data_IF_648035614274
#
_entry.id   IF_648035614274
#
_cell.length_a   1.000
_cell.length_b   1.000
_cell.length_c   1.000
_cell.angle_alpha   90.00
_cell.angle_beta   90.00
_cell.angle_gamma   90.00
#
_symmetry.space_group_name_H-M   'P 1'
#
loop_
_entity.id
_entity.type
_entity.pdbx_description
1 polymer ?
#
# COMPACT_ATOMS: atom_id res chain seq x y z
N UNK A 1 -10.39 6.52 -10.00
CA UNK A 1 -9.39 5.34 -9.71
C UNK A 1 -8.28 5.31 -10.43
N UNK A 2 -7.31 4.69 -9.57
CA UNK A 2 -5.70 4.88 -10.73
C UNK A 2 -4.98 3.29 -10.17
N UNK A 3 -5.39 2.95 -11.46
CA UNK A 3 -4.40 1.48 -11.51
C UNK A 3 -3.17 1.34 -11.84
N UNK A 4 -1.72 0.87 -11.25
CA UNK A 4 -0.58 0.81 -11.75
C UNK A 4 -0.68 -0.65 -12.32
N UNK A 5 0.13 -0.72 -12.76
CA UNK A 5 0.58 -1.74 -13.80
C UNK A 5 2.10 -1.74 -14.21
N UNK A 6 2.97 -2.40 -13.69
CA UNK A 6 4.83 -2.62 -14.13
C UNK A 6 5.17 -2.89 -13.03
N UNK A 7 6.85 -2.07 -13.08
CA UNK A 7 7.45 -1.78 -12.01
C UNK A 7 7.47 -0.25 -11.91
N UNK A 8 7.44 0.27 -10.47
CA UNK A 8 7.61 1.80 -10.79
C UNK A 8 8.61 1.44 -9.38
N UNK A 9 9.95 2.77 -9.51
CA UNK A 9 10.79 3.03 -9.36
C UNK A 9 10.49 4.46 -8.17
N UNK A 10 10.88 4.15 -6.76
CA UNK A 10 10.20 5.35 -6.02
C UNK A 10 9.45 5.12 -5.16
N UNK A 11 8.65 6.39 -4.70
CA UNK A 11 7.44 5.85 -3.25
C UNK A 11 6.37 6.42 -4.23
N UNK A 12 5.44 6.14 -4.20
CA UNK A 12 4.13 5.90 -4.67
C UNK A 12 3.14 6.60 -3.40
N UNK A 13 2.85 7.87 -3.56
CA UNK A 13 1.70 8.81 -2.37
C UNK A 13 0.13 8.29 -3.20
N UNK A 14 -0.89 7.71 -2.47
CA UNK A 14 -1.83 8.04 -2.98
C UNK A 14 -2.59 9.17 -2.25
N UNK A 15 -3.21 10.00 -3.08
CA UNK A 15 -3.87 11.45 -2.57
C UNK A 15 -4.90 11.05 -2.42
N UNK A 16 -5.45 12.36 -1.23
CA UNK A 16 -6.99 12.23 -0.72
C UNK A 16 -7.93 12.03 -2.11
N UNK A 17 -8.67 11.55 -1.32
CA UNK A 17 -10.07 11.38 -2.04
C UNK A 17 -9.99 10.29 -3.73
N UNK A 18 -8.61 9.82 -3.70
CA UNK A 18 -8.02 8.90 -4.14
C UNK A 18 -8.09 7.22 -3.93
N UNK A 19 -8.59 6.57 -5.09
CA UNK A 19 -8.48 5.07 -5.04
C UNK A 19 -7.30 4.37 -5.95
N UNK A 20 -6.80 3.80 -5.13
CA UNK A 20 -5.08 3.08 -5.54
C UNK A 20 -5.54 1.76 -5.87
N UNK A 21 -5.30 1.21 -7.55
CA UNK A 21 -5.33 -0.48 -7.37
C UNK A 21 -4.02 -1.07 -7.95
N UNK A 22 -3.02 -1.54 -7.03
CA UNK A 22 -1.39 -1.45 -7.41
C UNK A 22 -1.45 -3.59 -7.61
N UNK A 23 -1.55 -3.26 -9.21
CA UNK A 23 -1.03 -5.07 -9.70
C UNK A 23 0.09 -5.17 -10.06
N UNK A 24 1.41 -4.43 -9.90
CA UNK A 24 2.97 -4.56 -9.99
C UNK A 24 3.57 -4.25 -8.96
N UNK A 25 4.99 -3.42 -9.40
CA UNK A 25 5.41 -3.61 -8.37
C UNK A 25 6.14 -2.18 -7.53
N UNK A 26 6.12 -2.05 -6.65
CA UNK A 26 6.28 -0.47 -6.53
C UNK A 26 8.00 -0.57 -5.52
N UNK A 27 8.99 -0.09 -6.10
CA UNK A 27 10.43 -0.46 -5.48
C UNK A 27 10.70 -0.02 -4.59
N UNK A 28 9.92 1.52 -4.24
CA UNK A 28 10.25 2.36 -3.14
C UNK A 28 9.38 1.78 -1.82
N UNK A 29 8.25 2.87 -1.82
CA UNK A 29 6.97 2.45 -0.78
C UNK A 29 5.76 3.29 -0.85
N UNK A 30 5.22 3.20 -0.14
CA UNK A 30 3.60 3.57 -0.60
C UNK A 30 2.87 4.50 0.48
N UNK A 31 2.27 5.42 0.49
CA UNK A 31 2.15 6.51 1.29
C UNK A 31 0.49 6.96 1.21
N UNK A 32 -0.49 6.48 1.96
CA UNK A 32 -1.55 6.35 2.06
C UNK A 32 -2.29 7.55 2.71
N UNK A 33 -2.89 9.32 2.16
CA UNK A 33 -3.03 10.47 2.76
C UNK A 33 -4.27 9.94 3.09
N UNK A 34 -4.86 10.89 4.12
CA UNK A 34 -6.32 10.51 4.60
C UNK A 34 -7.19 10.57 3.21
N UNK A 35 -8.80 9.41 3.69
CA UNK A 35 -9.42 9.79 2.32
C UNK A 35 -8.93 9.01 1.14
N UNK A 36 -8.04 7.79 1.23
CA UNK A 36 -7.71 7.59 0.13
C UNK A 36 -7.87 6.31 0.13
N UNK A 37 -7.65 5.19 -0.87
CA UNK A 37 -7.99 4.08 -0.82
C UNK A 37 -6.88 3.25 -1.30
N UNK A 38 -6.43 2.03 -0.82
CA UNK A 38 -5.33 1.80 -1.92
C UNK A 38 -5.73 0.02 -1.92
N UNK A 39 -5.98 -0.51 -2.97
CA UNK A 39 -5.79 -2.19 -2.92
C UNK A 39 -4.23 -2.74 -3.32
N UNK A 40 -3.41 -3.35 -2.44
CA UNK A 40 -2.41 -3.75 -3.32
C UNK A 40 -2.33 -5.38 -3.56
N UNK A 41 -2.17 -5.95 -4.97
CA UNK A 41 -2.32 -6.73 -5.32
C UNK A 41 -0.84 -7.35 -5.58
N UNK A 42 -0.08 -6.46 -5.82
CA UNK A 42 0.89 -6.78 -6.41
C UNK A 42 2.16 -6.83 -5.34
N UNK A 43 3.07 -5.98 -5.42
CA UNK A 43 4.51 -6.57 -4.35
C UNK A 43 4.96 -5.02 -4.24
N UNK A 44 4.63 -4.49 -3.05
CA UNK A 44 5.61 -3.34 -2.50
C UNK A 44 6.92 -3.47 -1.45
N UNK A 45 8.21 -3.32 -2.25
CA UNK A 45 9.17 -3.13 -2.10
C UNK A 45 9.69 -2.15 -0.81
N UNK A 46 9.52 -2.28 -0.07
CA UNK A 46 9.48 -0.65 0.86
C UNK A 46 8.53 -0.88 2.09
N UNK A 47 8.09 0.17 2.68
CA UNK A 47 7.23 0.32 3.67
C UNK A 47 5.90 1.06 3.25
N UNK A 48 4.88 0.71 3.95
CA UNK A 48 3.76 0.94 3.67
C UNK A 48 3.44 1.97 4.57
N UNK A 49 2.63 3.38 4.42
CA UNK A 49 2.26 4.36 5.90
C UNK A 49 0.56 4.38 5.15
N UNK A 50 -0.18 3.98 5.75
CA UNK A 50 -1.21 4.66 6.28
C UNK A 50 -1.71 5.85 7.04
N UNK A 51 -2.03 6.95 6.45
CA UNK A 51 -2.16 8.23 6.78
C UNK A 51 -3.56 8.46 7.64
N UNK A 52 -4.23 7.58 7.28
CA UNK A 52 -5.74 7.68 7.13
C UNK A 52 -6.82 7.31 6.39
N UNK A 53 -6.18 6.55 5.58
CA UNK A 53 -7.10 6.21 4.75
C UNK A 53 -7.66 4.76 4.67
N UNK A 54 -7.98 4.02 3.56
CA UNK A 54 -8.30 2.19 3.61
C UNK A 54 -7.03 1.84 2.48
N UNK A 55 -6.59 0.97 3.19
CA UNK A 55 -5.67 -0.25 3.14
C UNK A 55 -6.16 -1.38 2.88
N UNK A 56 -5.95 -2.34 1.63
CA UNK A 56 -6.02 -3.91 1.99
C UNK A 56 -4.72 -4.41 1.17
N UNK A 57 -4.00 -5.07 1.41
CA UNK A 57 -3.28 -5.64 1.33
C UNK A 57 -3.91 -7.52 0.89
N UNK A 58 -3.33 -7.28 -0.67
CA UNK A 58 -3.22 -9.03 -1.31
C UNK A 58 -2.15 -9.51 -1.19
N UNK A 59 -0.80 -8.64 -1.55
CA UNK A 59 0.23 -9.27 -2.12
C UNK A 59 1.63 -9.27 -1.04
N UNK A 60 2.45 -8.32 -1.60
CA UNK A 60 3.31 -8.52 -0.36
C UNK A 60 3.72 -7.41 -0.33
N UNK A 61 4.45 -7.57 1.03
CA UNK A 61 5.12 -6.06 1.36
C UNK A 61 6.86 -6.48 2.33
N UNK A 62 8.01 -5.70 1.42
CA UNK A 62 8.53 -6.71 1.90
C UNK A 62 9.54 -5.56 3.50
N UNK A 63 9.11 -4.44 3.36
CA UNK A 63 9.10 -3.93 4.61
C UNK A 63 8.02 -3.83 5.54
N UNK A 64 7.60 -2.86 6.39
CA UNK A 64 6.93 -2.82 7.36
C UNK A 64 5.31 -1.91 6.83
N UNK A 65 4.19 -2.08 7.61
CA UNK A 65 3.22 -1.79 7.55
C UNK A 65 2.79 -0.94 8.59
N UNK A 66 2.83 0.92 8.47
CA UNK A 66 2.75 1.55 9.49
C UNK A 66 1.34 1.94 9.52
N UNK A 67 0.49 1.76 10.53
CA UNK A 67 -0.73 2.37 10.71
C UNK A 67 -1.10 3.54 12.14
N UNK A 68 -1.05 4.53 10.98
CA UNK A 68 -1.09 5.83 11.68
C UNK A 68 -2.48 6.21 12.29
N UNK A 69 -3.40 6.29 10.91
CA UNK A 69 -4.72 6.40 11.27
C UNK A 69 -5.68 5.52 10.14
N UNK A 70 -6.63 5.71 10.09
CA UNK A 70 -7.61 4.58 9.31
C UNK A 70 -7.94 3.47 8.98
N UNK A 71 -8.16 2.45 8.12
CA UNK A 71 -8.37 1.34 8.23
C UNK A 71 -7.27 0.37 7.66
N UNK A 72 -6.48 -0.67 8.12
CA UNK A 72 -5.93 -1.51 7.56
C UNK A 72 -5.88 -2.78 7.66
N UNK A 73 -6.66 -3.83 6.22
CA UNK A 73 -6.49 -4.99 6.19
C UNK A 73 -5.67 -5.63 5.74
N UNK A 74 -5.23 -6.55 6.35
CA UNK A 74 -4.07 -7.70 5.50
C UNK A 74 -4.58 -9.00 5.52
N UNK A 75 -4.91 -9.65 3.98
CA UNK A 75 -5.50 -10.63 3.85
C UNK A 75 -4.48 -11.34 4.22
N UNK A 76 -5.32 -12.72 4.49
CA UNK A 76 -4.76 -13.84 5.37
C UNK A 76 -3.88 -14.59 4.25
N UNK A 77 -3.68 -14.48 2.84
CA UNK A 77 -2.50 -14.75 1.95
C UNK A 77 -1.64 -14.29 1.78
N UNK A 78 -1.34 -12.94 1.84
CA UNK A 78 -0.84 -11.81 2.02
C UNK A 78 0.55 -11.85 3.01
N UNK A 79 1.59 -11.33 2.55
CA UNK A 79 3.01 -11.47 3.04
C UNK A 79 3.48 -9.89 3.44
N UNK A 80 3.76 -9.80 4.79
CA UNK A 80 4.66 -8.39 5.31
C UNK A 80 6.03 -8.81 6.03
N UNK A 81 7.22 -8.50 5.35
CA UNK A 81 8.18 -8.41 5.99
C UNK A 81 8.57 -8.51 7.29
N UNK A 82 8.45 -7.40 7.42
CA UNK A 82 8.62 -6.63 8.98
C UNK A 82 7.48 -6.60 10.20
N UNK A 83 6.36 -6.61 9.22
CA UNK A 83 5.04 -6.90 10.46
C UNK A 83 4.51 -5.80 10.12
N UNK A 84 3.04 -5.18 11.14
CA UNK A 84 2.31 -4.63 10.63
C UNK A 84 2.92 -3.58 12.05
N UNK A 85 2.49 -2.20 12.31
CA UNK A 85 2.86 -1.11 13.41
C UNK A 85 2.10 -0.36 13.70
#
# INVERSE_FOLDING_TARGET
>A
MLKLHGMIAGTVTAAEDTILQLHGKVAGGLILLPRSAAFVHGTVDGDVVNRGGYLEVFGAVTGQVVRQAGTTVIDSMAEVGLGVH
#
